data_IF_261245840068
#
_entry.id   IF_261245840068
#
_cell.length_a   1.000
_cell.length_b   1.000
_cell.length_c   1.000
_cell.angle_alpha   90.00
_cell.angle_beta   90.00
_cell.angle_gamma   90.00
#
_symmetry.space_group_name_H-M   'P 1'
#
loop_
_entity.id
_entity.type
_entity.pdbx_description
1 polymer ?
#
# COMPACT_ATOMS: atom_id res chain seq x y z
N UNK A 1 3.34 -11.13 33.22
CA UNK A 1 3.91 -11.53 31.83
C UNK A 1 3.66 -9.92 31.01
N UNK A 2 5.19 -9.52 30.49
CA UNK A 2 4.60 -8.44 29.21
C UNK A 2 3.89 -8.88 28.13
N UNK A 3 2.97 -7.85 27.72
CA UNK A 3 2.37 -7.93 26.77
C UNK A 3 3.10 -8.82 25.49
N UNK A 4 3.20 -9.60 25.06
CA UNK A 4 4.42 -9.77 23.78
C UNK A 4 4.19 -9.20 22.50
N UNK A 5 3.24 -9.03 22.46
CA UNK A 5 1.83 -7.97 21.24
C UNK A 5 2.09 -6.64 21.22
N UNK A 6 2.29 -5.65 20.78
CA UNK A 6 1.93 -4.66 20.13
C UNK A 6 0.48 -4.21 20.49
N UNK A 7 0.01 -3.24 20.96
CA UNK A 7 -1.95 -2.86 20.72
C UNK A 7 -1.64 -1.97 19.25
N UNK A 8 -2.05 -2.39 18.27
CA UNK A 8 -1.52 -1.57 16.93
C UNK A 8 -3.05 -0.41 17.39
N UNK A 9 -2.34 0.49 17.37
CA UNK A 9 -3.87 1.84 17.34
C UNK A 9 -4.44 2.13 16.16
N UNK A 10 -5.50 2.94 15.80
CA UNK A 10 -6.13 2.45 14.84
C UNK A 10 -5.99 2.97 13.59
N UNK A 11 -5.10 3.67 13.43
CA UNK A 11 -4.15 4.70 12.42
C UNK A 11 -3.40 3.13 11.68
N UNK A 12 -2.60 2.66 12.53
CA UNK A 12 -2.06 0.86 12.39
C UNK A 12 -2.51 0.37 11.61
N UNK A 13 -4.13 -0.22 12.19
CA UNK A 13 -4.34 -1.35 12.14
C UNK A 13 -5.36 -0.91 10.46
N UNK A 14 -5.78 0.31 10.17
CA UNK A 14 -5.84 1.06 8.81
C UNK A 14 -5.25 0.60 7.87
N UNK A 15 -4.13 1.08 7.94
CA UNK A 15 -2.70 0.77 7.22
C UNK A 15 -1.97 -0.17 6.75
N UNK A 16 -2.02 -1.27 8.11
CA UNK A 16 -2.23 -2.99 8.16
C UNK A 16 -3.34 -3.38 6.84
N UNK A 17 -4.67 -3.31 7.02
CA UNK A 17 -5.63 -3.55 6.25
C UNK A 17 -5.52 -3.04 4.82
N UNK A 18 -5.43 -2.27 4.68
CA UNK A 18 -4.99 -1.76 2.95
C UNK A 18 -4.06 -2.77 2.47
N UNK A 19 -2.77 -2.19 3.08
CA UNK A 19 -1.59 -3.89 2.55
C UNK A 19 -2.02 -4.72 2.34
N UNK A 20 -2.44 -5.71 3.55
CA UNK A 20 -3.20 -6.93 3.69
C UNK A 20 -4.15 -7.61 2.14
N UNK A 21 -5.46 -6.19 2.36
CA UNK A 21 -5.97 -6.98 1.19
C UNK A 21 -5.94 -6.50 0.16
N UNK A 22 -5.31 -5.35 -0.48
CA UNK A 22 -4.65 -5.08 -1.92
C UNK A 22 -3.81 -5.94 -2.65
N UNK A 23 -2.65 -6.09 -1.30
CA UNK A 23 -1.52 -6.93 -1.90
C UNK A 23 -2.51 -8.90 -1.47
N UNK A 24 -3.13 -8.71 -1.11
CA UNK A 24 -3.88 -10.13 -1.29
C UNK A 24 -4.82 -10.19 -2.32
N UNK A 25 -5.28 -9.61 -3.30
CA UNK A 25 -5.98 -9.41 -4.26
C UNK A 25 -4.89 -9.47 -5.48
N UNK A 26 -3.46 -9.25 -5.34
CA UNK A 26 -2.57 -9.47 -6.67
C UNK A 26 -2.08 -10.60 -6.23
N UNK A 27 -2.17 -11.53 -4.95
CA UNK A 27 -1.76 -12.98 -4.86
C UNK A 27 -2.44 -13.86 -5.12
N UNK A 28 -3.92 -13.69 -5.15
CA UNK A 28 -5.21 -14.45 -5.04
C UNK A 28 -5.71 -14.70 -6.54
N UNK A 29 -5.52 -13.37 -7.54
CA UNK A 29 -6.47 -12.47 -8.80
C UNK A 29 -5.56 -11.99 -9.35
N UNK A 30 -4.07 -12.00 -10.18
CA UNK A 30 -3.33 -10.84 -10.46
C UNK A 30 -3.74 -10.63 -11.90
N UNK A 31 -4.37 -11.54 -12.72
CA UNK A 31 -4.69 -11.08 -13.97
C UNK A 31 -6.35 -10.23 -13.56
N UNK A 32 -6.96 -10.53 -13.14
CA UNK A 32 -8.35 -9.52 -12.41
C UNK A 32 -7.54 -7.99 -12.43
N UNK A 33 -6.55 -8.09 -11.77
CA UNK A 33 -5.58 -6.81 -11.07
C UNK A 33 -4.99 -5.83 -12.82
N UNK A 34 -4.10 -6.48 -13.07
CA UNK A 34 -3.83 -6.89 -14.22
C UNK A 34 -4.62 -5.72 -14.90
N UNK A 35 -5.64 -6.25 -15.49
CA UNK A 35 -7.12 -5.66 -16.38
C UNK A 35 -7.92 -5.02 -15.85
N UNK A 36 -7.94 -4.30 -14.65
CA UNK A 36 -8.40 -2.83 -14.08
C UNK A 36 -6.77 -1.85 -13.96
N UNK A 37 -5.67 -2.63 -13.58
CA UNK A 37 -5.26 -1.58 -13.26
C UNK A 37 -4.28 -0.88 -14.76
N UNK A 38 -3.72 -1.50 -15.76
CA UNK A 38 -3.47 -1.53 -17.11
C UNK A 38 -4.39 -1.26 -18.28
N UNK A 39 -3.87 -0.03 -18.80
CA UNK A 39 -4.51 0.40 -20.63
C UNK A 39 -4.46 -0.77 -21.51
N UNK A 40 -5.41 -1.89 -21.85
CA UNK A 40 -5.53 -2.58 -22.98
C UNK A 40 -4.28 -2.40 -24.18
N UNK A 41 -3.87 -1.18 -24.29
CA UNK A 41 -2.71 -1.61 -25.52
C UNK A 41 -1.41 -2.26 -24.72
N UNK A 42 -1.27 -2.56 -23.59
CA UNK A 42 -0.31 -2.47 -22.42
C UNK A 42 -0.45 -3.56 -21.78
N UNK A 43 -1.48 -4.13 -21.82
CA UNK A 43 -2.13 -5.92 -21.00
C UNK A 43 -1.63 -7.02 -21.74
N UNK A 44 -0.75 -7.60 -21.02
CA UNK A 44 -0.46 -8.76 -21.13
C UNK A 44 -1.01 -10.33 -21.19
N UNK A 45 -1.31 -9.95 -19.79
CA UNK A 45 -1.89 -11.77 -19.01
C UNK A 45 -1.43 -13.23 -19.60
N UNK A 46 -0.37 -13.25 -19.22
CA UNK A 46 0.33 -14.15 -18.65
C UNK A 46 1.37 -14.87 -17.68
N UNK A 47 1.51 -15.65 -17.61
CA UNK A 47 1.92 -16.26 -16.13
C UNK A 47 3.13 -15.54 -15.91
N UNK A 48 4.02 -15.02 -16.52
CA UNK A 48 5.04 -13.92 -16.10
C UNK A 48 4.61 -12.86 -15.26
N UNK A 49 3.39 -12.33 -16.36
CA UNK A 49 2.66 -10.79 -15.55
C UNK A 49 1.82 -11.04 -14.40
N UNK A 50 1.74 -12.24 -14.50
CA UNK A 50 0.99 -12.63 -13.35
C UNK A 50 1.74 -12.79 -12.01
N UNK A 51 3.08 -13.95 -12.58
CA UNK A 51 4.36 -13.55 -11.29
C UNK A 51 4.80 -12.17 -10.73
N UNK A 52 4.74 -11.43 -11.38
CA UNK A 52 5.62 -9.96 -11.36
C UNK A 52 4.33 -9.52 -10.04
N UNK A 53 3.15 -9.62 -10.19
CA UNK A 53 1.78 -9.22 -9.63
C UNK A 53 1.43 -9.81 -8.43
N UNK A 54 1.56 -10.80 -8.54
CA UNK A 54 2.25 -11.36 -7.00
C UNK A 54 3.25 -11.77 -6.34
N UNK A 55 4.40 -11.16 -6.90
CA UNK A 55 5.46 -10.97 -6.18
C UNK A 55 5.33 -9.62 -5.64
N UNK A 56 4.73 -8.90 -5.95
CA UNK A 56 4.30 -7.43 -5.58
C UNK A 56 3.25 -7.32 -4.28
N UNK A 57 2.08 -8.40 -4.73
CA UNK A 57 0.98 -8.39 -4.01
C UNK A 57 1.34 -9.11 -2.39
N UNK A 58 2.69 -10.40 -2.78
CA UNK A 58 3.53 -10.73 -1.58
C UNK A 58 4.38 -9.82 -1.19
N UNK A 59 4.75 -8.67 -1.27
CA UNK A 59 5.54 -7.78 -0.78
C UNK A 59 4.33 -6.76 -0.16
N UNK A 60 3.55 -6.64 -0.32
CA UNK A 60 2.43 -5.70 0.57
C UNK A 60 2.24 -6.46 1.69
N UNK A 61 1.68 -7.80 1.07
CA UNK A 61 0.98 -8.48 2.26
C UNK A 61 2.45 -8.77 3.58
N UNK A 62 3.85 -8.85 3.20
CA UNK A 62 4.85 -8.48 4.25
C UNK A 62 4.57 -7.44 4.73
N UNK A 63 4.81 -6.47 4.02
CA UNK A 63 4.47 -5.13 4.96
C UNK A 63 3.39 -5.11 5.87
N UNK A 64 2.20 -5.95 5.43
CA UNK A 64 0.89 -5.58 6.45
C UNK A 64 1.18 -6.07 7.83
N UNK A 65 1.90 -7.15 7.75
CA UNK A 65 1.93 -8.53 8.99
C UNK A 65 3.17 -7.30 9.55
N UNK A 66 4.35 -7.06 9.34
CA UNK A 66 5.12 -5.47 10.11
C UNK A 66 4.82 -5.27 10.51
N UNK A 67 3.74 -4.28 9.99
CA UNK A 67 2.53 -3.23 10.53
C UNK A 67 2.11 -3.92 11.63
N UNK A 68 1.27 -5.05 11.46
CA UNK A 68 0.33 -5.69 12.05
C UNK A 68 0.99 -5.71 14.00
N UNK A 69 2.27 -6.38 13.52
CA UNK A 69 2.87 -6.46 14.72
C UNK A 69 4.25 -5.33 15.32
N UNK A 70 4.43 -4.53 14.37
CA UNK A 70 5.15 -3.77 15.04
C UNK A 70 4.81 -2.35 16.03
N UNK A 71 5.53 -1.79 16.78
CA UNK A 71 5.26 -0.52 17.65
C UNK A 71 5.38 0.21 16.76
N UNK A 72 4.10 1.33 16.17
CA UNK A 72 4.84 2.64 15.28
C UNK A 72 5.00 3.25 16.30
N UNK A 73 6.29 3.89 15.74
CA UNK A 73 6.43 5.83 16.71
C UNK A 73 6.14 6.99 16.25
N UNK A 74 5.98 8.22 16.45
CA UNK A 74 6.14 9.28 15.39
C UNK A 74 6.83 9.06 14.71
N UNK A 75 8.08 9.17 14.26
CA UNK A 75 8.88 8.77 13.23
C UNK A 75 8.44 8.06 12.36
N UNK A 76 8.16 6.46 12.89
CA UNK A 76 7.70 5.40 12.02
C UNK A 76 6.84 6.36 11.36
N UNK A 77 5.88 6.85 11.59
CA UNK A 77 4.85 7.29 10.68
C UNK A 77 5.24 8.49 9.96
N UNK A 78 5.97 9.57 10.33
CA UNK A 78 6.34 10.49 9.25
C UNK A 78 6.81 9.41 8.42
N UNK A 79 8.19 8.81 8.71
CA UNK A 79 8.66 8.26 7.48
C UNK A 79 8.23 7.56 6.37
N UNK A 80 7.41 6.51 7.18
CA UNK A 80 6.41 5.56 6.40
C UNK A 80 4.95 6.54 5.57
N UNK A 81 5.42 7.35 5.93
CA UNK A 81 4.09 8.40 4.91
C UNK A 81 4.99 8.89 4.00
N UNK A 82 6.03 9.72 4.25
CA UNK A 82 6.93 10.37 3.36
C UNK A 82 7.36 9.79 2.07
N UNK A 83 8.47 8.60 2.41
CA UNK A 83 8.74 7.34 1.80
C UNK A 83 8.19 6.66 1.31
N UNK A 84 7.17 6.48 1.89
CA UNK A 84 6.33 4.95 1.25
C UNK A 84 5.03 5.51 0.80
N UNK A 85 4.61 6.37 1.20
CA UNK A 85 3.29 7.10 -0.28
C UNK A 85 3.61 8.08 -0.97
N UNK A 86 4.33 8.93 -0.41
CA UNK A 86 4.84 10.25 -1.80
C UNK A 86 5.27 9.72 -3.11
N UNK A 87 6.05 8.85 -3.48
CA UNK A 87 6.96 7.98 -4.83
C UNK A 87 5.33 7.57 -5.07
N UNK A 88 5.11 6.50 -4.41
CA UNK A 88 3.73 5.78 -5.25
C UNK A 88 2.46 6.69 -5.77
N UNK A 89 2.57 8.08 -4.89
CA UNK A 89 1.47 9.23 -5.80
C UNK A 89 1.96 9.39 -6.68
N UNK A 90 3.62 10.08 -6.96
CA UNK A 90 4.08 10.07 -8.19
C UNK A 90 4.18 9.49 -9.06
N UNK A 91 4.33 8.37 -8.85
CA UNK A 91 4.41 6.95 -9.45
C UNK A 91 2.57 6.87 -10.45
N UNK A 92 1.83 6.55 -9.59
CA UNK A 92 0.25 6.92 -10.31
C UNK A 92 0.05 8.05 -10.83
N UNK A 93 0.78 9.09 -10.56
CA UNK A 93 0.07 10.51 -11.35
C UNK A 93 0.99 10.40 -13.12
N UNK A 94 2.30 10.24 -12.56
CA UNK A 94 3.26 9.94 -14.12
C UNK A 94 2.23 8.82 -14.84
N UNK A 95 2.32 7.46 -14.48
CA UNK A 95 1.83 6.49 -15.46
C UNK A 95 -0.04 6.46 -15.50
N UNK A 96 -0.41 7.07 -14.89
CA UNK A 96 -1.93 8.06 -15.64
C UNK A 96 -2.05 8.48 -16.34
N UNK A 97 -1.53 9.69 -16.47
CA UNK A 97 -1.38 11.11 -17.29
C UNK A 97 -0.25 11.16 -17.84
N UNK A 98 0.92 10.98 -17.38
CA UNK A 98 2.12 11.31 -18.42
C UNK A 98 2.30 9.87 -19.33
N UNK A 99 2.64 8.78 -19.24
CA UNK A 99 2.50 7.96 -19.58
C UNK A 99 1.50 6.78 -19.35
N UNK A 100 0.62 7.22 -19.77
CA UNK A 100 -0.93 6.18 -19.88
C UNK A 100 -0.59 5.35 -20.17
N UNK A 101 0.07 4.25 -19.12
CA UNK A 101 0.23 2.53 -18.84
C UNK A 101 -0.52 2.21 -17.91
N UNK A 102 -1.22 2.74 -17.35
CA UNK A 102 -2.24 2.55 -16.31
C UNK A 102 -3.48 3.56 -16.97
N UNK A 103 -4.85 2.20 -16.66
CA UNK A 103 -6.35 2.76 -16.86
C UNK A 103 -6.98 3.81 -15.84
N UNK A 104 -7.69 4.57 -15.99
CA UNK A 104 -8.53 5.78 -15.35
C UNK A 104 -8.84 5.21 -13.92
N UNK A 105 -8.72 3.79 -13.94
CA UNK A 105 -9.41 2.79 -12.54
C UNK A 105 -7.84 2.95 -11.57
N UNK A 106 -6.76 3.74 -12.20
CA UNK A 106 -5.51 3.63 -10.81
C UNK A 106 -5.69 5.05 -10.51
N UNK A 107 -6.58 6.14 -10.78
CA UNK A 107 -6.51 7.50 -9.91
C UNK A 107 -7.45 6.74 -8.59
N UNK A 108 -7.76 5.42 -8.42
CA UNK A 108 -8.48 5.36 -6.99
C UNK A 108 -7.08 4.75 -6.25
N UNK A 109 -6.06 4.45 -6.86
CA UNK A 109 -4.87 4.01 -6.36
C UNK A 109 -3.86 4.82 -5.58
N UNK A 110 -4.00 6.46 -6.63
CA UNK A 110 -3.10 7.33 -6.71
C UNK A 110 -3.85 7.93 -5.16
N UNK A 111 -5.67 8.19 -5.13
CA UNK A 111 -5.80 8.73 -4.09
C UNK A 111 -5.72 7.85 -2.97
N UNK A 112 -5.93 6.32 -2.89
CA UNK A 112 -5.25 5.47 -2.25
C UNK A 112 -4.08 5.60 -1.32
N UNK A 113 -3.43 5.72 -2.17
CA UNK A 113 -1.81 6.71 -1.58
C UNK A 113 -1.73 7.95 -0.88
N UNK A 114 -2.43 8.84 -0.98
CA UNK A 114 -2.93 10.21 -0.68
C UNK A 114 -3.67 9.55 0.69
N UNK A 115 -4.35 8.40 0.79
CA UNK A 115 -5.29 8.33 2.46
C UNK A 115 -3.89 7.46 3.49
N UNK A 116 -3.25 7.05 2.47
CA UNK A 116 -2.25 5.89 3.45
C UNK A 116 -1.37 6.75 4.10
N UNK A 117 -1.20 8.75 3.33
CA UNK A 117 -0.28 9.79 3.56
C UNK A 117 -0.82 10.14 4.91
N UNK A 118 -2.65 10.43 4.47
CA UNK A 118 -3.50 11.17 5.30
C UNK A 118 -3.62 10.35 6.86
N UNK A 119 -3.47 8.84 6.87
CA UNK A 119 -3.22 8.03 7.82
C UNK A 119 -2.12 8.24 8.88
N UNK A 120 -1.10 8.33 7.86
CA UNK A 120 0.06 8.64 8.42
C UNK A 120 0.32 9.75 9.37
N UNK A 121 -0.52 11.00 8.74
CA UNK A 121 -0.02 11.88 9.69
C UNK A 121 -0.87 11.84 10.81
N UNK A 122 -2.09 11.42 10.46
CA UNK A 122 -3.35 11.14 11.51
C UNK A 122 -2.75 10.12 12.90
N UNK A 123 -1.60 8.96 12.06
CA UNK A 123 -1.13 8.58 13.23
C UNK A 123 0.23 9.22 13.68
N UNK A 124 0.67 10.22 13.39
CA UNK A 124 1.89 11.04 14.30
C UNK A 124 1.17 11.88 14.63
N UNK A 125 0.00 12.43 14.94
CA UNK A 125 -0.73 13.53 15.23
C UNK A 125 -1.18 12.86 16.83
N UNK A 126 -1.69 11.33 16.51
CA UNK A 126 -2.35 10.83 17.70
C UNK A 126 -1.63 10.06 19.13
N UNK A 127 -0.49 9.61 17.96
CA UNK A 127 0.57 8.53 18.91
C UNK A 127 1.41 9.40 20.00
N UNK A 128 0.70 9.37 20.94
CA UNK A 128 1.67 9.50 22.43
C UNK A 128 2.98 8.86 22.73
N UNK A 129 3.98 9.20 22.49
CA UNK A 129 5.49 8.87 22.15
C UNK A 129 5.25 8.10 23.87
N UNK A 130 5.61 7.03 23.81
CA UNK A 130 5.71 6.21 24.72
C UNK A 130 7.45 6.46 24.92
N UNK A 131 7.99 7.66 25.84
CA UNK A 131 9.27 7.83 25.85
C UNK A 131 10.42 6.62 27.16
#
# INVERSE_FOLDING_TARGET
MKKFLPTPERPQLYLGFVFFILGGWCIVDPQTVESLSINQQYVILNDLSSLLLQCFGAQAVLVSIVIFWSTFTKKTYVIFGLFGSIPFVYFNYYFVFVEPMFSKLMLLDFFGNLSILGTCIWGAISTKQVN
#
